data_IF_812339294488
#
_entry.id   IF_812339294488
#
_cell.length_a   1.000
_cell.length_b   1.000
_cell.length_c   1.000
_cell.angle_alpha   90.00
_cell.angle_beta   90.00
_cell.angle_gamma   90.00
#
_symmetry.space_group_name_H-M   'P 1'
#
loop_
_entity.id
_entity.type
_entity.pdbx_description
1 polymer ?
#
# COMPACT_ATOMS: atom_id res chain seq x y z
N UNK A 1 18.32 6.58 -0.41
CA UNK A 1 17.31 6.13 -1.55
C UNK A 1 16.02 5.46 -0.80
N UNK A 2 14.85 5.50 -1.16
CA UNK A 2 13.29 5.54 -0.79
C UNK A 2 12.68 4.45 -1.02
N UNK A 3 11.75 3.79 -0.40
CA UNK A 3 10.28 3.35 0.00
C UNK A 3 9.23 4.51 -0.61
N UNK A 4 8.65 4.52 -1.49
CA UNK A 4 7.32 5.32 -1.57
C UNK A 4 6.20 4.65 -2.89
N UNK A 5 4.89 5.50 -2.62
CA UNK A 5 4.17 4.78 -3.34
C UNK A 5 4.94 5.74 -4.94
N UNK A 6 3.80 4.52 -5.78
CA UNK A 6 4.46 5.49 -7.62
C UNK A 6 4.16 6.43 -7.83
N UNK A 7 2.65 7.28 -7.39
CA UNK A 7 2.73 9.00 -7.35
C UNK A 7 3.27 9.41 -7.02
N UNK A 8 3.79 9.25 -5.69
CA UNK A 8 5.28 10.31 -5.26
C UNK A 8 6.68 9.69 -5.94
N UNK A 9 7.07 8.24 -6.65
CA UNK A 9 7.91 8.38 -6.86
C UNK A 9 7.92 8.87 -8.46
N UNK A 10 7.08 9.09 -9.42
CA UNK A 10 6.60 9.87 -10.74
C UNK A 10 6.88 11.23 -10.45
N UNK A 11 6.46 12.03 -9.23
CA UNK A 11 6.69 13.35 -9.16
C UNK A 11 7.73 13.67 -8.57
N UNK A 12 8.93 12.78 -7.99
CA UNK A 12 9.76 12.78 -7.52
C UNK A 12 10.89 12.90 -8.59
N UNK A 13 10.98 11.93 -9.46
CA UNK A 13 11.91 11.49 -10.08
C UNK A 13 11.59 12.88 -11.57
N UNK A 14 10.50 13.53 -11.76
CA UNK A 14 10.42 14.58 -12.64
C UNK A 14 11.22 16.43 -11.78
N UNK A 15 11.18 15.96 -10.78
CA UNK A 15 12.18 17.17 -9.93
C UNK A 15 13.75 17.29 -9.88
N UNK A 16 13.95 15.71 -10.50
CA UNK A 16 15.27 15.79 -10.29
C UNK A 16 15.85 14.64 -11.23
N UNK A 17 17.11 14.82 -12.27
CA UNK A 17 17.74 13.68 -12.53
C UNK A 17 18.76 12.61 -12.00
N UNK A 18 18.92 13.25 -10.87
CA UNK A 18 20.05 12.22 -9.94
C UNK A 18 19.20 11.16 -9.14
N UNK A 19 18.26 10.86 -9.57
CA UNK A 19 17.38 9.68 -9.04
C UNK A 19 16.94 8.54 -10.23
N UNK A 20 16.96 7.18 -9.99
CA UNK A 20 16.03 6.58 -10.57
C UNK A 20 15.10 5.77 -10.24
N UNK A 21 14.07 5.08 -10.63
CA UNK A 21 13.25 4.03 -10.37
C UNK A 21 14.03 3.09 -10.53
N UNK A 22 14.17 1.96 -9.21
CA UNK A 22 15.12 0.87 -9.17
C UNK A 22 14.28 -0.41 -9.29
N UNK A 23 12.81 -0.48 -8.94
CA UNK A 23 12.02 -1.36 -9.54
C UNK A 23 10.60 -1.28 -7.88
N UNK A 24 9.78 -2.55 -7.99
CA UNK A 24 8.21 -2.24 -7.50
C UNK A 24 9.10 -3.10 -6.54
N UNK A 25 8.63 -2.67 -5.06
CA UNK A 25 9.12 -3.53 -4.02
C UNK A 25 7.64 -3.89 -2.96
N UNK A 26 6.76 -3.64 -3.02
CA UNK A 26 5.14 -4.04 -2.47
C UNK A 26 4.49 -4.29 -3.57
N UNK A 27 3.60 -4.91 -3.71
CA UNK A 27 2.36 -5.32 -4.33
C UNK A 27 1.21 -5.77 -3.20
N UNK A 28 -0.32 -4.94 -4.05
CA UNK A 28 -1.92 -5.66 -2.90
C UNK A 28 -2.12 -5.37 -1.66
N UNK A 29 -0.84 -4.37 -1.13
CA UNK A 29 -1.15 -3.91 0.29
C UNK A 29 -2.32 -2.96 0.16
N UNK A 30 -3.13 -2.38 -0.63
CA UNK A 30 -4.38 -1.67 -0.52
C UNK A 30 -5.61 -2.08 -0.21
N UNK A 31 -6.01 -1.71 0.64
CA UNK A 31 -7.55 -2.53 1.31
C UNK A 31 -8.52 -1.09 1.58
N UNK A 32 -9.84 -2.05 1.20
CA UNK A 32 -11.21 -1.34 1.30
C UNK A 32 -11.85 -1.70 3.04
N UNK A 33 -11.83 -0.31 3.21
CA UNK A 33 -12.43 -0.12 4.76
C UNK A 33 -14.34 0.82 4.48
N UNK A 34 -15.09 -0.22 4.59
CA UNK A 34 -16.89 0.17 4.19
C UNK A 34 -17.15 0.42 6.00
N UNK A 35 -18.26 1.19 6.14
CA UNK A 35 -18.99 1.06 7.10
C UNK A 35 -19.77 -0.05 6.78
N UNK A 36 -20.34 -1.04 8.07
CA UNK A 36 -21.12 -2.36 8.12
C UNK A 36 -22.36 -2.03 7.67
N UNK A 37 -23.55 -2.87 6.82
CA UNK A 37 -24.10 -2.62 6.36
C UNK A 37 -24.89 -1.51 5.35
N UNK A 38 -23.45 -0.31 5.13
CA UNK A 38 -23.94 0.41 4.03
C UNK A 38 -23.77 0.39 2.74
N UNK A 39 -24.07 0.45 1.71
CA UNK A 39 -23.66 0.42 0.29
C UNK A 39 -22.06 1.22 0.34
N UNK A 40 -21.46 1.38 -0.41
CA UNK A 40 -20.03 1.91 -0.50
C UNK A 40 -21.03 3.22 -1.98
N UNK A 41 -21.29 4.32 -1.69
CA UNK A 41 -21.39 5.38 -2.17
C UNK A 41 -21.13 6.41 -2.30
N UNK A 42 -20.42 6.77 -0.97
CA UNK A 42 -19.10 7.58 -1.05
C UNK A 42 -17.67 7.39 -0.36
N UNK A 43 -17.48 7.56 -2.03
CA UNK A 43 -15.83 6.81 -1.48
C UNK A 43 -14.65 7.40 -1.13
N UNK A 44 -13.78 7.77 -0.45
CA UNK A 44 -13.16 8.17 -0.10
C UNK A 44 -11.79 7.66 -0.44
N UNK A 45 -10.78 8.75 -1.12
CA UNK A 45 -9.52 7.85 -1.65
C UNK A 45 -8.21 9.33 -1.23
N UNK A 46 -6.83 9.08 -1.27
CA UNK A 46 -5.51 9.64 -1.20
C UNK A 46 -5.87 10.86 -2.56
N UNK A 47 -5.75 12.30 -1.98
CA UNK A 47 -6.05 12.92 -3.01
C UNK A 47 -4.09 13.04 -3.65
N UNK A 48 -3.86 13.98 -4.92
CA UNK A 48 -2.88 13.45 -6.12
C UNK A 48 -2.68 11.85 -6.11
N UNK A 49 -3.28 11.35 -5.82
CA UNK A 49 -2.97 9.92 -6.26
C UNK A 49 -3.57 9.48 -7.51
N UNK A 50 -2.93 9.16 -8.64
CA UNK A 50 -4.07 9.26 -10.01
C UNK A 50 -4.37 7.68 -10.20
N UNK A 51 -3.35 6.77 -9.50
CA UNK A 51 -3.36 5.21 -9.64
C UNK A 51 -4.63 5.28 -9.09
N UNK A 52 -4.32 5.48 -7.55
CA UNK A 52 -5.43 5.36 -6.86
C UNK A 52 -7.11 6.13 -7.03
N UNK A 53 -7.29 7.30 -7.54
CA UNK A 53 -8.61 7.53 -8.48
C UNK A 53 -8.64 6.39 -9.13
N UNK A 54 -7.93 6.06 -10.63
CA UNK A 54 -8.35 4.90 -11.19
C UNK A 54 -8.82 3.64 -10.51
N UNK A 55 -8.18 3.43 -9.46
CA UNK A 55 -8.34 2.10 -8.68
C UNK A 55 -9.82 2.57 -8.45
N UNK A 56 -10.14 3.50 -7.38
CA UNK A 56 -11.62 3.85 -6.88
C UNK A 56 -12.36 3.54 -8.23
N UNK A 57 -12.52 4.63 -9.40
CA UNK A 57 -13.32 4.40 -10.20
C UNK A 57 -13.33 2.35 -10.94
N UNK A 58 -12.98 2.06 -10.58
CA UNK A 58 -12.78 0.70 -11.59
C UNK A 58 -13.87 -0.33 -10.34
N UNK A 59 -13.10 -0.14 -9.06
CA UNK A 59 -13.82 -0.85 -7.73
C UNK A 59 -14.97 -0.37 -7.64
N UNK A 60 -15.17 0.80 -8.02
CA UNK A 60 -17.03 1.84 -7.47
C UNK A 60 -16.92 2.79 -8.78
N UNK A 61 -17.50 2.26 -9.87
CA UNK A 61 -18.10 2.71 -10.87
C UNK A 61 -19.10 3.59 -10.89
N UNK A 62 -20.53 2.36 -10.53
CA UNK A 62 -21.46 3.73 -9.57
C UNK A 62 -21.57 4.27 -8.18
N UNK A 63 -20.14 4.37 -7.88
CA UNK A 63 -20.27 5.45 -6.67
C UNK A 63 -20.97 6.56 -6.63
N UNK A 64 -22.25 7.06 -6.16
CA UNK A 64 -22.61 8.59 -6.03
C UNK A 64 -21.73 9.81 -5.89
N UNK A 65 -20.31 9.46 -4.93
CA UNK A 65 -19.47 10.54 -4.84
C UNK A 65 -18.34 9.67 -4.76
N UNK A 66 -17.28 10.41 -5.46
CA UNK A 66 -15.66 9.63 -5.46
C UNK A 66 -15.20 11.08 -4.55
N UNK A 67 -14.20 10.64 -3.28
CA UNK A 67 -13.78 12.02 -2.75
C UNK A 67 -12.83 11.82 -2.41
N UNK A 68 -11.58 12.72 -3.04
CA UNK A 68 -10.04 13.29 -2.94
C UNK A 68 -10.43 13.31 -1.57
N UNK A 69 -9.07 12.94 -0.91
CA UNK A 69 -9.30 13.90 0.58
C UNK A 69 -7.87 13.09 1.12
N UNK A 70 -7.04 14.35 2.09
CA UNK A 70 -5.74 13.99 2.37
C UNK A 70 -5.77 12.79 2.86
N UNK A 71 -4.36 12.37 2.94
CA UNK A 71 -4.92 10.58 3.33
C UNK A 71 -4.85 10.73 4.93
N UNK A 72 -4.16 11.53 5.86
CA UNK A 72 -4.73 11.60 7.09
C UNK A 72 -6.13 11.55 7.83
N UNK A 73 -6.76 12.21 6.70
CA UNK A 73 -8.33 12.08 6.66
C UNK A 73 -9.26 11.50 6.51
N UNK A 74 -8.90 10.68 5.72
CA UNK A 74 -9.39 9.55 5.26
C UNK A 74 -10.09 8.32 6.63
N UNK A 75 -9.16 8.34 7.39
CA UNK A 75 -10.26 7.18 8.87
C UNK A 75 -11.21 8.26 9.37
N UNK A 76 -10.65 9.51 9.36
CA UNK A 76 -11.79 10.70 10.56
C UNK A 76 -12.81 10.92 9.65
N UNK A 77 -13.00 10.44 8.13
CA UNK A 77 -14.10 10.78 7.18
C UNK A 77 -14.83 9.61 7.45
N UNK A 78 -14.74 8.68 7.20
CA UNK A 78 -14.99 7.15 7.27
C UNK A 78 -15.58 7.42 8.79
N UNK A 79 -15.25 7.54 9.48
CA UNK A 79 -15.93 7.44 11.28
C UNK A 79 -16.86 8.53 11.71
N UNK A 80 -16.65 9.53 10.97
CA UNK A 80 -17.36 10.76 11.05
C UNK A 80 -18.84 10.57 9.43
N UNK A 81 -18.93 9.77 8.83
CA UNK A 81 -19.62 9.57 7.73
C UNK A 81 -19.56 10.53 6.86
N UNK A 82 -18.62 11.29 6.28
CA UNK A 82 -18.72 12.28 5.21
C UNK A 82 -18.29 11.30 3.88
N UNK A 83 -17.73 9.93 4.15
CA UNK A 83 -17.55 8.83 3.50
C UNK A 83 -18.24 7.94 4.04
N UNK A 84 -18.80 6.84 3.48
CA UNK A 84 -19.11 5.45 3.54
C UNK A 84 -18.00 4.11 3.60
N UNK A 85 -17.36 4.59 2.48
CA UNK A 85 -16.12 3.54 2.01
C UNK A 85 -14.67 4.35 1.91
N UNK A 86 -13.88 4.12 2.45
CA UNK A 86 -12.07 4.58 1.88
C UNK A 86 -11.20 3.38 1.31
N UNK A 87 -10.13 3.93 0.68
CA UNK A 87 -9.29 3.03 0.10
C UNK A 87 -7.74 3.85 0.64
N UNK A 88 -7.42 2.49 1.27
CA UNK A 88 -5.79 2.87 2.33
C UNK A 88 -5.04 1.38 2.40
N UNK A 89 -3.93 2.07 2.54
CA UNK A 89 -2.68 0.96 2.58
C UNK A 89 -3.16 0.01 3.80
N UNK A 90 -3.25 -1.38 4.39
CA UNK A 90 -3.54 -2.03 5.04
C UNK A 90 -2.94 -1.89 6.30
N UNK A 91 -1.92 -1.67 6.51
CA UNK A 91 -1.42 -0.63 7.98
C UNK A 91 -2.05 0.31 8.24
N UNK A 92 -2.75 1.05 7.54
CA UNK A 92 -3.92 1.90 8.14
C UNK A 92 -5.05 1.55 8.69
N UNK A 93 -5.90 0.65 7.67
CA UNK A 93 -6.81 0.35 7.13
C UNK A 93 -7.23 -0.84 8.10
N UNK A 94 -6.29 -1.90 8.36
CA UNK A 94 -6.69 -2.63 9.76
C UNK A 94 -7.04 -2.42 10.83
N UNK A 95 -5.96 -1.01 11.26
CA UNK A 95 -7.13 -0.58 12.68
C UNK A 95 -7.94 0.68 12.85
N UNK A 96 -9.04 0.18 11.65
CA UNK A 96 -10.06 0.96 11.18
C UNK A 96 -11.22 0.20 11.50
N UNK A 97 -12.53 0.58 12.12
CA UNK A 97 -13.73 0.07 12.48
C UNK A 97 -14.71 -0.56 10.94
N UNK A 98 -14.90 -1.39 10.78
CA UNK A 98 -16.11 -1.56 9.65
C UNK A 98 -15.58 -2.95 8.77
N UNK A 99 -16.06 -3.26 7.43
CA UNK A 99 -15.94 -4.33 7.03
C UNK A 99 -14.97 -3.77 5.59
N UNK A 100 -13.97 -4.91 6.13
CA UNK A 100 -12.64 -4.57 5.75
C UNK A 100 -12.75 -5.83 4.38
N UNK A 101 -12.32 -4.96 3.02
CA UNK A 101 -12.20 -6.15 1.73
C UNK A 101 -10.57 -5.71 1.21
N UNK A 102 -10.44 -6.65 0.29
CA UNK A 102 -8.81 -6.24 -0.43
C UNK A 102 -9.41 -5.49 -1.64
N UNK A 103 -8.66 -4.51 -2.12
CA UNK A 103 -8.76 -3.77 -2.85
C UNK A 103 -8.61 -4.74 -4.46
N UNK A 104 -8.98 -5.47 -4.53
CA UNK A 104 -8.69 -6.58 -5.88
C UNK A 104 -9.54 -6.15 -7.29
N UNK A 105 -8.47 -5.99 -8.19
CA UNK A 105 -8.10 -5.73 -9.57
C UNK A 105 -7.47 -6.93 -10.14
N UNK A 106 -7.79 -7.33 -11.29
CA UNK A 106 -6.98 -8.56 -12.89
C UNK A 106 -5.87 -8.30 -12.53
N UNK A 107 -5.38 -7.06 -12.18
CA UNK A 107 -3.76 -7.55 -12.23
C UNK A 107 -3.45 -6.82 -10.90
N UNK A 108 -2.28 -7.81 -10.10
CA UNK A 108 -1.07 -7.18 -9.07
C UNK A 108 -1.41 -5.41 -9.35
N UNK A 109 -1.61 -5.05 -7.97
CA UNK A 109 -1.55 -3.43 -7.55
C UNK A 109 -0.16 -3.21 -7.51
N UNK A 110 1.19 -2.20 -8.16
CA UNK A 110 1.63 -1.83 -7.31
C UNK A 110 1.78 -0.82 -6.12
N UNK A 111 2.02 -1.29 -5.09
CA UNK A 111 1.49 -0.07 -4.43
C UNK A 111 2.69 0.79 -3.30
N UNK A 112 4.37 0.16 -3.56
CA UNK A 112 5.24 0.80 -3.02
C UNK A 112 6.28 0.32 -4.41
N UNK A 113 7.17 1.29 -4.52
CA UNK A 113 8.30 1.30 -5.56
C UNK A 113 9.96 1.64 -4.98
N UNK A 114 11.18 1.19 -5.05
CA UNK A 114 11.86 1.83 -4.70
C UNK A 114 12.82 2.82 -5.68
N UNK A 115 13.18 3.91 -5.05
CA UNK A 115 14.16 4.90 -5.76
C UNK A 115 15.55 5.38 -5.23
N UNK A 116 16.38 5.21 -6.09
CA UNK A 116 17.94 5.50 -5.22
C UNK A 116 18.37 6.73 -6.12
N UNK A 117 19.68 6.95 -5.57
CA UNK A 117 20.45 8.21 -6.42
C UNK A 117 21.44 7.50 -7.84
N UNK A 118 21.26 7.56 -8.99
CA UNK A 118 22.12 7.07 -10.11
C UNK A 118 23.35 6.68 -9.29
N UNK A 119 24.43 8.00 -8.42
CA UNK A 119 25.57 7.47 -7.67
C UNK A 119 25.62 6.45 -6.46
N UNK A 120 24.11 5.89 -6.45
CA UNK A 120 24.56 4.77 -5.16
C UNK A 120 24.21 3.83 -5.67
N UNK A 121 23.40 3.35 -7.18
CA UNK A 121 23.31 2.65 -7.62
C UNK A 121 25.27 1.86 -8.38
N UNK A 122 25.30 2.59 -8.89
CA UNK A 122 27.01 2.20 -9.22
C UNK A 122 27.84 1.61 -8.37
N UNK A 123 27.70 1.52 -6.84
CA UNK A 123 28.24 1.40 -5.65
C UNK A 123 28.21 -0.23 -5.54
N UNK A 124 29.23 -0.70 -5.25
CA UNK A 124 29.12 -2.22 -4.20
C UNK A 124 28.19 -2.48 -2.83
N UNK A 125 28.41 -1.20 -2.32
CA UNK A 125 26.98 -1.38 -1.66
C UNK A 125 25.81 -1.51 -1.63
N UNK A 126 25.42 -1.28 -2.85
CA UNK A 126 23.87 -1.16 -3.54
C UNK A 126 23.60 -2.54 -3.69
N UNK A 127 24.93 -3.55 -4.09
CA UNK A 127 24.72 -4.68 -4.68
C UNK A 127 24.63 -5.34 -3.12
N UNK A 128 25.40 -5.12 -2.21
CA UNK A 128 25.17 -5.82 -1.14
C UNK A 128 23.73 -5.19 -0.47
N UNK A 129 22.80 -4.44 -0.91
CA UNK A 129 21.60 -3.74 -0.30
C UNK A 129 20.85 -4.90 -1.07
N UNK A 130 20.94 -5.31 -2.41
CA UNK A 130 19.78 -5.71 -3.15
C UNK A 130 20.20 -6.95 -2.48
N UNK A 131 20.90 -7.59 -2.78
CA UNK A 131 21.31 -9.12 -1.85
C UNK A 131 20.30 -9.25 -0.26
N UNK A 132 20.55 -8.07 0.17
CA UNK A 132 20.37 -8.69 1.37
C UNK A 132 18.72 -8.21 1.61
N UNK A 133 18.13 -7.41 1.03
CA UNK A 133 17.54 -7.08 1.05
C UNK A 133 16.36 -7.92 0.28
N UNK A 134 16.90 -8.69 -1.05
CA UNK A 134 16.22 -9.88 -1.27
C UNK A 134 16.24 -11.14 -0.45
N UNK A 135 16.72 -11.15 0.09
CA UNK A 135 16.99 -12.50 1.39
C UNK A 135 16.10 -12.07 2.47
N UNK A 136 16.04 -10.92 2.57
CA UNK A 136 14.70 -10.52 3.64
C UNK A 136 13.17 -10.49 2.52
N UNK A 137 13.06 -10.28 1.21
CA UNK A 137 11.88 -10.57 0.70
C UNK A 137 11.58 -12.16 1.12
N UNK A 138 12.69 -13.11 0.36
CA UNK A 138 12.48 -14.53 1.10
C UNK A 138 11.88 -15.12 2.69
N UNK A 139 12.99 -14.35 3.57
CA UNK A 139 12.28 -14.54 4.96
C UNK A 139 10.92 -13.93 5.04
N UNK A 140 10.60 -13.07 4.29
CA UNK A 140 9.16 -12.67 4.82
C UNK A 140 7.61 -12.95 4.45
N UNK A 141 8.58 -13.87 3.33
CA UNK A 141 7.44 -14.78 2.69
C UNK A 141 7.16 -16.10 3.62
N UNK A 142 7.76 -16.22 4.28
CA UNK A 142 7.45 -17.02 5.58
C UNK A 142 6.15 -16.67 6.82
N UNK A 143 5.28 -17.21 6.52
CA UNK A 143 4.28 -16.82 7.11
C UNK A 143 4.56 -16.50 8.67
N UNK A 144 5.04 -17.14 9.83
CA UNK A 144 5.78 -16.66 10.97
C UNK A 144 6.72 -15.82 11.05
N UNK A 145 7.18 -15.35 10.20
CA UNK A 145 8.17 -13.71 9.96
C UNK A 145 7.29 -13.11 9.43
N UNK A 146 6.59 -12.98 8.58
CA UNK A 146 6.12 -11.73 8.34
C UNK A 146 4.75 -11.72 9.38
N UNK A 147 4.05 -12.46 10.13
CA UNK A 147 3.43 -11.77 11.06
C UNK A 147 3.87 -11.18 12.54
N UNK A 148 5.14 -11.93 13.14
CA UNK A 148 6.37 -11.28 13.27
C UNK A 148 6.41 -10.09 13.05
N UNK A 149 7.19 -9.74 11.94
CA UNK A 149 7.60 -8.59 11.26
C UNK A 149 6.32 -7.26 11.24
N UNK A 150 5.05 -7.92 11.01
CA UNK A 150 3.84 -7.17 10.73
C UNK A 150 3.07 -6.74 12.57
N UNK A 151 3.70 -7.74 13.70
CA UNK A 151 3.14 -7.23 15.34
C UNK A 151 4.03 -6.29 15.31
N UNK A 152 5.86 -6.45 15.15
CA UNK A 152 6.60 -5.51 15.75
C UNK A 152 6.45 -4.13 15.09
N UNK A 153 6.30 -4.32 14.37
CA UNK A 153 5.90 -2.60 13.26
C UNK A 153 4.54 -2.08 13.94
N UNK A 154 3.19 -2.75 14.38
CA UNK A 154 2.41 -2.60 14.66
C UNK A 154 2.44 -2.03 16.28
N UNK A 155 3.75 -2.63 17.11
CA UNK A 155 3.76 -2.25 18.29
C UNK A 155 2.22 -3.14 18.91
N UNK A 156 1.81 -4.35 18.71
CA UNK A 156 0.28 -5.18 19.07
C UNK A 156 0.49 -6.27 18.20
N UNK A 157 -0.27 -7.74 19.20
CA UNK A 157 -0.50 -8.63 18.88
C UNK A 157 -1.29 -8.91 17.21
N UNK A 158 -1.22 -9.54 16.23
CA UNK A 158 -2.30 -9.50 15.55
C UNK A 158 -3.46 -10.01 15.94
N UNK A 159 -4.73 -9.85 15.71
CA UNK A 159 -6.11 -11.13 15.80
C UNK A 159 -6.00 -12.04 15.29
N UNK A 160 -6.64 -12.97 15.50
CA UNK A 160 -6.73 -14.32 14.36
C UNK A 160 -7.16 -13.71 12.77
N UNK A 161 -8.47 -13.39 13.06
CA UNK A 161 -9.35 -12.61 12.46
C UNK A 161 -8.15 -11.31 11.18
N UNK A 162 -7.65 -10.78 11.65
CA UNK A 162 -6.32 -9.56 11.02
C UNK A 162 -5.46 -10.31 10.24
N UNK A 163 -5.49 -11.42 11.14
CA UNK A 163 -3.88 -12.31 9.81
C UNK A 163 -4.64 -12.80 9.18
N UNK A 164 -6.11 -13.92 9.57
CA UNK A 164 -6.68 -14.28 8.17
C UNK A 164 -6.47 -13.53 7.30
N UNK A 165 -7.52 -12.38 7.32
CA UNK A 165 -7.72 -11.14 6.31
C UNK A 165 -6.51 -10.69 5.67
N UNK A 166 -4.86 -10.88 5.95
CA UNK A 166 -4.14 -10.20 5.76
C UNK A 166 -3.73 -11.44 4.63
N UNK A 167 -3.57 -12.84 5.09
CA UNK A 167 -3.55 -13.66 4.23
C UNK A 167 -3.96 -13.45 3.03
N UNK A 168 -5.47 -13.09 3.48
CA UNK A 168 -6.40 -12.88 2.28
C UNK A 168 -5.86 -12.11 1.35
N UNK A 169 -5.40 -10.95 1.64
CA UNK A 169 -5.03 -9.60 1.23
C UNK A 169 -3.58 -9.92 -0.32
N UNK A 170 -3.00 -11.23 -0.06
CA UNK A 170 -1.54 -11.55 -1.28
C UNK A 170 -1.27 -10.29 -1.35
N UNK A 171 -0.84 -9.61 -0.22
CA UNK A 171 0.69 -8.68 -0.06
C UNK A 171 1.53 -9.33 -0.65
N UNK A 172 2.36 -8.81 -1.32
CA UNK A 172 3.65 -9.74 -2.29
C UNK A 172 4.95 -8.61 -1.74
N UNK A 173 5.88 -8.83 -1.39
CA UNK A 173 7.20 -8.67 -1.65
C UNK A 173 7.90 -9.00 -2.46
N UNK A 174 8.67 -7.62 -3.17
CA UNK A 174 8.81 -8.00 -4.94
C UNK A 174 10.56 -7.94 -4.43
N UNK A 175 11.45 -8.85 -5.03
CA UNK A 175 12.94 -8.54 -5.29
C UNK A 175 12.83 -7.92 -6.49
N UNK A 176 14.09 -7.22 -6.08
CA UNK A 176 14.54 -5.74 -6.87
C UNK A 176 15.59 -6.65 -7.37
N UNK A 177 16.17 -6.54 -9.26
CA UNK A 177 17.52 -6.07 -9.81
C UNK A 177 18.43 -5.65 -9.04
N UNK A 178 19.94 -6.16 -9.39
CA UNK A 178 21.31 -5.47 -9.28
C UNK A 178 21.03 -4.23 -10.11
#
# INVERSE_FOLDING_TARGET
MAIICPDSAVEFLKSTDEYVLVGSCIQNSSIIVSKTGMPARRVGYAQNRPHIQSMVDKLYPEAVEKKALIMHALPYSLENGMVDTVLLDITTGLSLSGKKNNAKLENPIVTHVIVASKSFIEREDFKGFVELYNESVNELAKPKTFKRAFEDYKGAALSDKDYEFIKQANIEFVQIEP
#
